data_IF_991793736696
#
_entry.id   IF_991793736696
#
_cell.length_a   1.000
_cell.length_b   1.000
_cell.length_c   1.000
_cell.angle_alpha   90.00
_cell.angle_beta   90.00
_cell.angle_gamma   90.00
#
_symmetry.space_group_name_H-M   'P 1'
#
loop_
_entity.id
_entity.type
_entity.pdbx_description
1 polymer ?
#
# COMPACT_ATOMS: atom_id res chain seq x y z
N UNK A 1 -5.92 -3.34 -24.32
CA UNK A 1 -5.77 -1.89 -23.31
C UNK A 1 -6.47 -2.36 -22.10
N UNK A 2 -7.20 -2.86 -21.80
CA UNK A 2 -7.87 -3.86 -20.42
C UNK A 2 -6.97 -4.10 -19.42
N UNK A 3 -5.72 -4.40 -20.04
CA UNK A 3 -4.53 -5.41 -18.99
C UNK A 3 -3.71 -3.96 -18.15
N UNK A 4 -3.60 -3.15 -19.21
CA UNK A 4 -2.96 -2.12 -18.34
C UNK A 4 -3.21 -0.87 -17.74
N UNK A 5 -4.83 -0.92 -18.42
CA UNK A 5 -5.50 -0.34 -16.79
C UNK A 5 -5.69 -1.01 -15.63
N UNK A 6 -5.62 -2.02 -15.53
CA UNK A 6 -5.88 -3.28 -14.38
C UNK A 6 -4.22 -2.91 -13.39
N UNK A 7 -2.83 -3.28 -14.49
CA UNK A 7 -1.74 -3.22 -14.17
C UNK A 7 -1.86 -1.77 -13.33
N UNK A 8 -2.40 -0.69 -13.99
CA UNK A 8 -1.86 0.67 -13.13
C UNK A 8 -3.04 0.89 -12.05
N UNK A 9 -4.42 0.37 -11.90
CA UNK A 9 -5.22 0.10 -10.89
C UNK A 9 -4.59 -0.52 -9.64
N UNK A 10 -4.10 -1.77 -9.97
CA UNK A 10 -3.21 -2.50 -8.48
C UNK A 10 -2.15 -1.79 -8.23
N UNK A 11 -1.20 -1.49 -9.22
CA UNK A 11 -0.30 -0.60 -9.34
C UNK A 11 -0.25 0.77 -8.45
N UNK A 12 -1.06 1.27 -8.47
CA UNK A 12 -1.58 2.31 -7.47
C UNK A 12 -2.13 2.05 -5.85
N UNK A 13 -3.00 0.95 -5.71
CA UNK A 13 -3.22 0.22 -4.77
C UNK A 13 -2.04 0.03 -3.43
N UNK A 14 -1.05 -0.13 -4.56
CA UNK A 14 0.21 -0.56 -3.81
C UNK A 14 1.21 0.60 -3.30
N UNK A 15 1.48 1.49 -4.36
CA UNK A 15 2.63 2.34 -4.40
C UNK A 15 1.87 3.32 -3.73
N UNK A 16 0.44 3.68 -3.05
CA UNK A 16 0.23 4.87 -2.17
C UNK A 16 0.08 4.66 -1.09
N UNK A 17 -0.13 3.36 -0.62
CA UNK A 17 0.01 3.01 0.93
C UNK A 17 1.86 2.94 1.08
N UNK A 18 2.41 2.21 0.38
CA UNK A 18 3.92 2.57 0.30
C UNK A 18 4.18 3.30 1.12
N UNK A 19 3.75 4.53 0.25
CA UNK A 19 4.79 6.04 -0.23
C UNK A 19 4.02 6.71 1.25
N UNK A 20 3.11 6.49 1.31
CA UNK A 20 2.36 7.16 2.41
C UNK A 20 2.90 6.97 3.85
N UNK A 21 2.82 5.75 4.74
CA UNK A 21 3.37 5.15 5.60
C UNK A 21 4.41 4.75 5.54
N UNK A 22 5.53 4.53 4.35
CA UNK A 22 6.68 4.18 4.23
C UNK A 22 7.46 5.82 4.86
N UNK A 23 7.09 7.12 3.72
CA UNK A 23 7.55 8.25 4.09
C UNK A 23 6.93 8.70 5.49
N UNK A 24 5.74 8.45 6.06
CA UNK A 24 5.21 9.01 7.06
C UNK A 24 5.89 8.18 8.28
N UNK A 25 6.24 7.20 8.23
CA UNK A 25 6.70 6.23 9.21
C UNK A 25 8.14 6.96 9.55
N UNK A 26 8.70 7.40 8.44
CA UNK A 26 10.24 7.69 8.20
C UNK A 26 10.50 9.35 8.84
N UNK A 27 9.22 9.90 8.41
CA UNK A 27 9.76 11.56 9.15
C UNK A 27 9.43 11.13 10.87
N UNK A 28 8.27 10.19 11.25
CA UNK A 28 8.06 10.02 12.42
C UNK A 28 9.44 9.82 13.30
N UNK A 29 10.14 8.66 12.25
CA UNK A 29 11.06 8.20 13.02
C UNK A 29 12.20 9.14 13.20
N UNK A 30 12.51 9.99 12.49
CA UNK A 30 12.98 11.67 12.63
C UNK A 30 12.81 12.45 13.76
N UNK A 31 11.67 13.08 13.47
CA UNK A 31 10.89 13.42 14.36
C UNK A 31 10.98 12.93 16.00
N UNK A 32 10.99 11.68 16.53
CA UNK A 32 10.78 10.87 17.85
C UNK A 32 12.17 10.04 18.49
N UNK A 33 13.02 9.99 17.00
CA UNK A 33 14.65 9.67 17.43
C UNK A 33 14.35 8.13 17.47
N UNK A 34 12.81 7.36 17.43
CA UNK A 34 12.67 6.23 17.43
C UNK A 34 13.05 5.11 16.40
N UNK A 35 13.73 5.77 14.66
CA UNK A 35 14.14 5.39 14.10
C UNK A 35 15.00 3.74 14.18
N UNK A 36 14.58 2.71 13.45
CA UNK A 36 13.44 2.37 12.30
C UNK A 36 12.05 2.47 12.82
N UNK A 37 11.38 2.32 13.89
CA UNK A 37 10.03 1.66 14.37
C UNK A 37 9.08 1.83 13.43
N UNK A 38 8.78 3.28 13.36
CA UNK A 38 7.81 3.62 12.27
C UNK A 38 7.90 3.51 10.92
N UNK A 39 8.95 3.57 10.40
CA UNK A 39 8.78 2.96 9.45
C UNK A 39 8.39 1.41 9.09
N UNK A 40 9.12 0.78 10.05
CA UNK A 40 8.62 -0.51 10.37
C UNK A 40 6.77 -1.29 10.51
N UNK A 41 6.72 -0.35 11.46
CA UNK A 41 5.19 -0.56 11.42
C UNK A 41 4.62 0.33 10.30
N UNK A 42 4.45 1.36 9.49
CA UNK A 42 3.66 1.52 8.72
C UNK A 42 4.47 1.15 7.09
N UNK A 43 5.52 0.17 7.53
CA UNK A 43 5.61 -0.72 6.12
C UNK A 43 4.89 -2.29 6.28
N UNK A 44 4.16 -2.86 7.49
CA UNK A 44 3.38 -3.39 8.10
C UNK A 44 2.12 -2.83 7.65
N UNK A 45 1.89 -2.00 8.01
CA UNK A 45 0.85 -1.41 7.66
C UNK A 45 0.35 -1.47 6.14
N UNK A 46 1.08 -1.11 5.65
CA UNK A 46 0.92 -0.75 3.68
C UNK A 46 1.04 -1.89 3.25
N UNK A 47 1.24 -2.99 3.66
CA UNK A 47 1.24 -4.17 3.11
C UNK A 47 -0.16 -5.35 3.58
N UNK A 48 -0.75 -4.87 4.48
CA UNK A 48 -1.92 -5.04 4.80
C UNK A 48 -3.03 -4.17 4.44
N UNK A 49 -3.01 -2.91 4.15
CA UNK A 49 -3.87 -2.28 3.65
C UNK A 49 -3.91 -2.72 1.98
N UNK A 50 -2.94 -2.49 1.46
CA UNK A 50 -2.72 -2.74 -0.12
C UNK A 50 -2.95 -4.19 -0.30
N UNK A 51 -2.62 -5.64 0.28
CA UNK A 51 -3.48 -6.97 0.55
C UNK A 51 -5.09 -6.67 0.60
N UNK A 52 -5.62 -6.06 1.41
CA UNK A 52 -7.09 -6.18 1.32
C UNK A 52 -7.58 -5.41 -0.15
N UNK A 53 -7.17 -4.27 -0.31
CA UNK A 53 -7.18 -3.43 -1.28
C UNK A 53 -7.14 -4.33 -2.59
N UNK A 54 -5.96 -5.23 -2.79
CA UNK A 54 -6.18 -6.49 -3.84
C UNK A 54 -6.89 -7.03 -3.75
N UNK A 55 -6.85 -7.57 -2.96
CA UNK A 55 -8.04 -8.71 -2.79
C UNK A 55 -9.59 -8.40 -2.85
N UNK A 56 -9.82 -7.08 -2.49
CA UNK A 56 -11.04 -6.63 -2.89
C UNK A 56 -11.27 -6.68 -4.18
N UNK A 57 -10.02 -5.93 -5.09
CA UNK A 57 -10.05 -5.40 -6.35
C UNK A 57 -10.24 -6.68 -7.41
N UNK A 58 -9.63 -7.98 -6.97
CA UNK A 58 -9.20 -8.85 -7.71
C UNK A 58 -11.02 -9.69 -7.28
N UNK A 59 -11.60 -9.84 -6.22
CA UNK A 59 -12.94 -10.24 -5.80
C UNK A 59 -13.83 -9.59 -6.51
N UNK A 60 -13.93 -8.68 -7.18
CA UNK A 60 -14.82 -7.26 -7.70
C UNK A 60 -14.67 -7.80 -9.24
N UNK A 61 -13.42 -8.49 -9.63
CA UNK A 61 -13.14 -8.66 -11.07
C UNK A 61 -13.96 -9.62 -11.29
N UNK A 62 -14.06 -11.10 -10.37
CA UNK A 62 -13.98 -12.60 -10.62
C UNK A 62 -15.76 -12.20 -10.20
N UNK A 63 -16.63 -11.63 -9.80
CA UNK A 63 -18.12 -11.43 -9.17
C UNK A 63 -18.45 -10.78 -10.25
N UNK A 64 -18.04 -10.15 -11.23
CA UNK A 64 -18.92 -9.77 -12.28
C UNK A 64 -18.56 -10.55 -13.94
N UNK A 65 -18.15 -11.54 -14.16
CA UNK A 65 -18.23 -12.67 -14.76
C UNK A 65 -19.80 -13.18 -14.58
#
# INVERSE_FOLDING_TARGET
MLSLELAWNLGFIIALPVVIFGFGGAYLDKYLETSPLFVLIGFALAVIISGIGVYRKVKAIETSK
#
